data_IF_598454910133
#
_entry.id   IF_598454910133
#
_cell.length_a   1.000
_cell.length_b   1.000
_cell.length_c   1.000
_cell.angle_alpha   90.00
_cell.angle_beta   90.00
_cell.angle_gamma   90.00
#
_symmetry.space_group_name_H-M   'P 1'
#
loop_
_entity.id
_entity.type
_entity.pdbx_description
1 polymer ?
#
# COMPACT_ATOMS: atom_id res chain seq x y z
N UNK A 1 -4.81 16.43 4.62
CA UNK A 1 -4.43 15.42 5.58
C UNK A 1 -2.93 15.02 4.84
N UNK A 2 -2.32 15.20 3.88
CA UNK A 2 -0.92 15.33 3.60
C UNK A 2 0.07 15.75 4.29
N UNK A 3 -0.41 17.21 4.67
CA UNK A 3 0.66 17.81 5.71
C UNK A 3 1.00 17.47 7.04
N UNK A 4 0.01 16.73 7.60
CA UNK A 4 0.05 16.04 8.69
C UNK A 4 1.10 14.85 8.75
N UNK A 5 0.86 13.53 7.28
CA UNK A 5 1.97 13.02 7.48
C UNK A 5 2.62 12.91 7.24
N UNK A 6 3.29 14.34 6.21
CA UNK A 6 4.70 15.04 5.71
C UNK A 6 5.10 15.57 6.95
N UNK A 7 4.71 16.22 7.53
CA UNK A 7 5.30 16.84 9.36
C UNK A 7 5.52 15.55 10.32
N UNK A 8 4.96 14.73 10.37
CA UNK A 8 5.24 13.54 11.04
C UNK A 8 6.23 12.87 10.46
N UNK A 9 6.82 12.62 9.40
CA UNK A 9 7.71 11.87 8.61
C UNK A 9 9.00 12.73 9.18
N UNK A 10 8.74 13.96 8.96
CA UNK A 10 9.73 15.02 9.13
C UNK A 10 10.26 15.42 10.64
N UNK A 11 9.58 14.89 11.52
CA UNK A 11 9.31 14.76 12.73
C UNK A 11 10.48 13.72 13.33
N UNK A 12 9.56 12.78 13.01
CA UNK A 12 10.34 11.09 12.82
C UNK A 12 11.97 10.65 12.35
N UNK A 13 11.79 11.60 11.24
CA UNK A 13 13.69 11.58 11.06
C UNK A 13 14.49 12.55 11.91
N UNK A 14 13.80 13.82 12.56
CA UNK A 14 14.50 15.10 13.58
C UNK A 14 14.77 14.10 14.86
N UNK A 15 14.54 13.18 14.89
CA UNK A 15 14.18 12.97 16.32
C UNK A 15 15.00 11.05 16.13
N UNK A 16 15.43 11.17 15.32
CA UNK A 16 16.36 9.83 14.65
C UNK A 16 15.96 9.00 14.56
N UNK A 17 14.60 8.20 14.36
CA UNK A 17 13.72 7.46 13.57
C UNK A 17 14.20 7.39 11.89
N UNK A 18 14.19 6.20 11.58
CA UNK A 18 14.44 5.89 10.00
C UNK A 18 12.92 6.30 9.47
N UNK A 19 12.87 6.53 7.84
CA UNK A 19 11.80 6.25 7.06
C UNK A 19 10.88 4.83 7.23
N UNK A 20 11.45 3.90 7.40
CA UNK A 20 10.54 2.27 7.72
C UNK A 20 10.18 2.51 9.02
N UNK A 21 10.70 3.27 9.93
CA UNK A 21 9.57 2.64 11.13
C UNK A 21 8.52 3.96 11.45
N UNK A 22 9.06 4.97 10.51
CA UNK A 22 7.53 6.00 10.43
C UNK A 22 6.15 5.15 9.94
N UNK A 23 6.70 4.61 8.55
CA UNK A 23 5.99 3.77 7.60
C UNK A 23 5.30 2.69 8.20
N UNK A 24 6.33 1.75 8.94
CA UNK A 24 5.21 0.62 9.88
C UNK A 24 4.61 0.87 10.85
N UNK A 25 4.47 2.30 11.49
CA UNK A 25 3.81 3.09 12.28
C UNK A 25 2.73 3.58 11.86
N UNK A 26 2.53 4.25 10.24
CA UNK A 26 1.46 4.02 9.62
C UNK A 26 0.39 3.47 9.25
N UNK A 27 1.72 2.08 8.68
CA UNK A 27 0.56 0.58 8.03
C UNK A 27 0.21 0.15 9.66
N UNK A 28 0.44 0.36 10.86
CA UNK A 28 0.31 0.02 11.82
C UNK A 28 -1.55 0.59 12.56
N UNK A 29 -1.45 1.73 11.95
CA UNK A 29 -2.35 2.68 12.60
C UNK A 29 -3.44 2.70 11.42
N UNK A 30 -3.31 2.55 10.41
CA UNK A 30 -4.49 2.60 9.46
C UNK A 30 -5.20 1.02 9.60
N UNK A 31 -4.05 0.22 10.26
CA UNK A 31 -5.17 -1.27 10.23
C UNK A 31 -5.76 -1.76 11.64
N UNK A 32 -5.90 0.03 12.58
CA UNK A 32 -6.14 -0.18 14.07
C UNK A 32 -8.08 -0.03 14.28
N UNK A 33 -8.11 -0.87 15.10
CA UNK A 33 -9.93 -0.32 15.27
C UNK A 33 -10.91 -1.52 14.54
N UNK A 34 -12.05 -0.97 14.62
CA UNK A 34 -12.92 -1.60 13.86
C UNK A 34 -13.15 -1.01 12.21
N UNK A 35 -12.70 -1.64 11.36
CA UNK A 35 -12.18 -1.31 9.48
C UNK A 35 -11.04 -0.54 9.66
N UNK A 36 -10.73 -0.45 8.19
CA UNK A 36 -9.13 -0.06 7.32
C UNK A 36 -9.36 0.93 7.24
N UNK A 37 -8.38 2.02 7.55
CA UNK A 37 -8.10 3.63 6.63
C UNK A 37 -7.36 2.47 5.29
N UNK A 38 -7.97 2.18 4.33
CA UNK A 38 -7.79 2.09 3.13
C UNK A 38 -6.82 2.97 2.35
N UNK A 39 -7.64 4.60 2.55
CA UNK A 39 -6.48 5.27 1.98
C UNK A 39 -4.86 5.66 2.49
N UNK A 40 -4.81 5.24 3.51
CA UNK A 40 -3.47 5.43 4.32
C UNK A 40 -2.88 4.07 4.03
N UNK A 41 -3.24 3.14 3.89
CA UNK A 41 -3.00 1.95 3.76
C UNK A 41 -2.58 1.72 2.20
N UNK A 42 -3.18 2.05 1.34
CA UNK A 42 -2.95 2.37 0.20
C UNK A 42 -1.33 3.10 -0.16
N UNK A 43 -2.05 4.65 0.25
CA UNK A 43 -1.17 5.75 -0.28
C UNK A 43 0.47 5.02 0.36
N UNK A 44 0.69 3.90 1.39
CA UNK A 44 1.91 3.49 2.67
C UNK A 44 2.36 2.15 1.27
N UNK A 45 1.70 1.38 0.76
CA UNK A 45 2.01 0.48 0.51
C UNK A 45 2.61 0.81 -1.05
N UNK A 46 1.61 1.48 -2.17
CA UNK A 46 1.89 2.07 -3.32
C UNK A 46 3.17 2.68 -3.37
N UNK A 47 3.40 3.60 -2.15
CA UNK A 47 4.34 4.51 -2.88
C UNK A 47 5.80 4.35 -2.34
N UNK A 48 5.92 2.73 -2.07
CA UNK A 48 6.98 1.89 -1.87
C UNK A 48 7.33 1.20 -2.50
N UNK A 49 9.05 1.18 -3.03
CA UNK A 49 9.63 0.54 -4.03
C UNK A 49 10.09 -1.33 -3.18
N UNK A 50 10.30 -1.89 -3.80
CA UNK A 50 10.90 -3.19 -3.47
C UNK A 50 11.44 -3.36 -2.25
N UNK A 51 12.90 -2.66 -2.12
CA UNK A 51 13.87 -2.40 -1.06
C UNK A 51 13.13 -1.80 -0.32
N UNK A 52 12.38 -1.12 -0.30
CA UNK A 52 11.77 0.08 0.56
C UNK A 52 10.68 -1.11 1.31
N UNK A 53 9.90 -1.30 1.04
CA UNK A 53 8.76 -2.56 1.64
C UNK A 53 9.28 -3.82 2.02
N UNK A 54 10.68 -4.29 1.80
CA UNK A 54 11.29 -5.30 2.62
C UNK A 54 11.79 -4.81 3.81
N UNK A 55 12.50 -3.50 3.79
CA UNK A 55 12.97 -2.85 4.60
C UNK A 55 11.72 -2.30 6.02
N UNK A 56 10.58 -1.93 5.21
CA UNK A 56 9.32 -1.98 6.36
C UNK A 56 9.06 -2.94 6.72
N UNK A 57 9.08 -3.94 6.44
CA UNK A 57 8.54 -5.75 6.70
C UNK A 57 9.65 -6.12 8.08
N UNK A 58 11.09 -5.61 7.71
CA UNK A 58 12.16 -6.47 8.90
C UNK A 58 11.15 -5.30 9.97
N UNK A 59 11.46 -3.47 10.13
CA UNK A 59 11.02 -2.52 10.71
C UNK A 59 9.56 -3.41 11.61
N UNK A 60 8.85 -3.68 10.69
CA UNK A 60 7.52 -3.66 11.18
C UNK A 60 7.26 -4.83 12.41
N UNK A 61 7.71 -5.50 11.74
CA UNK A 61 8.13 -6.97 12.51
C UNK A 61 8.95 -7.26 14.08
N UNK A 62 9.78 -5.95 13.53
CA UNK A 62 10.66 -5.53 14.93
C UNK A 62 9.66 -5.10 15.95
N UNK A 63 9.57 -3.74 15.53
CA UNK A 63 8.45 -3.01 16.19
C UNK A 63 6.98 -3.74 16.91
N UNK A 64 6.81 -4.40 16.15
CA UNK A 64 5.34 -4.81 16.52
C UNK A 64 4.99 -6.53 16.72
N UNK A 65 6.16 -7.12 16.46
CA UNK A 65 6.04 -8.59 16.64
C UNK A 65 4.79 -9.52 15.66
N UNK A 66 4.94 -9.32 14.67
CA UNK A 66 3.76 -9.22 13.86
C UNK A 66 4.09 -9.25 12.26
N UNK A 67 3.56 -10.27 11.43
CA UNK A 67 3.90 -9.80 10.27
C UNK A 67 2.92 -9.15 9.49
N UNK A 68 3.36 -8.09 8.56
CA UNK A 68 2.98 -7.10 8.31
C UNK A 68 1.71 -7.75 6.70
N UNK A 69 2.25 -8.56 6.07
CA UNK A 69 1.39 -9.28 5.35
C UNK A 69 0.28 -10.27 5.80
N UNK A 70 0.60 -11.07 7.53
CA UNK A 70 -0.59 -11.24 7.87
C UNK A 70 -1.66 -10.44 8.57
N UNK A 71 -1.02 -9.12 8.84
CA UNK A 71 -2.18 -7.99 9.49
C UNK A 71 -2.87 -7.64 8.08
N UNK A 72 -2.33 -7.25 7.06
CA UNK A 72 -3.41 -6.96 5.82
C UNK A 72 -3.98 -7.66 5.51
N UNK A 73 -3.79 -9.02 5.78
CA UNK A 73 -4.74 -10.26 5.13
C UNK A 73 -5.61 -10.11 5.97
N UNK A 74 -5.84 -9.75 7.48
CA UNK A 74 -6.84 -9.82 8.92
C UNK A 74 -7.27 -8.61 8.21
N UNK A 75 -6.77 -7.44 8.31
CA UNK A 75 -7.70 -6.38 8.21
C UNK A 75 -8.80 -6.00 6.47
N UNK A 76 -8.06 -6.84 5.75
CA UNK A 76 -8.73 -6.50 4.64
C UNK A 76 -9.54 -7.83 3.88
N UNK A 77 -10.72 -7.43 2.78
CA UNK A 77 -11.10 -9.39 2.73
C UNK A 77 -11.20 -8.95 1.22
N UNK A 78 -11.91 -9.66 0.18
CA UNK A 78 -12.17 -10.21 -1.02
C UNK A 78 -11.00 -9.68 -2.35
N UNK A 79 -11.28 -8.96 -2.96
CA UNK A 79 -10.26 -8.67 -4.11
C UNK A 79 -9.13 -7.66 -3.90
N UNK A 80 -9.77 -7.05 -2.84
CA UNK A 80 -8.97 -5.91 -1.80
C UNK A 80 -8.01 -6.65 -1.67
N UNK A 81 -8.23 -7.13 -0.35
CA UNK A 81 -7.47 -7.87 0.36
C UNK A 81 -6.13 -9.12 -0.80
N UNK A 82 -6.83 -9.67 -1.79
CA UNK A 82 -5.95 -10.06 -2.72
C UNK A 82 -4.58 -9.25 -3.43
N UNK A 83 -5.17 -7.96 -3.77
CA UNK A 83 -4.37 -7.39 -4.06
C UNK A 83 -3.19 -6.62 -3.20
N UNK A 84 -3.44 -5.65 -2.05
CA UNK A 84 -2.32 -5.57 -1.08
C UNK A 84 -1.69 -6.79 -1.03
N UNK A 85 -2.17 -7.76 -0.46
CA UNK A 85 -1.14 -8.77 -0.18
C UNK A 85 -0.45 -9.30 -1.78
N UNK A 86 -0.49 -9.30 -2.77
CA UNK A 86 0.14 -9.09 -4.09
C UNK A 86 1.40 -8.01 -4.45
N UNK A 87 0.82 -6.35 -3.69
CA UNK A 87 1.96 -5.50 -3.95
C UNK A 87 2.68 -5.29 -2.22
N UNK A 88 2.20 -5.70 -1.04
CA UNK A 88 3.15 -5.95 0.23
C UNK A 88 3.81 -7.64 -0.09
N UNK A 89 3.61 -8.49 -0.62
CA UNK A 89 4.64 -9.96 -0.75
C UNK A 89 5.60 -9.63 -1.40
N UNK A 90 6.29 -8.36 -2.25
CA UNK A 90 7.31 -8.25 -3.26
C UNK A 90 7.39 -9.57 -3.84
N UNK A 91 6.38 -9.12 -4.72
CA UNK A 91 7.07 -10.41 -6.23
C UNK A 91 7.73 -9.17 -7.43
N UNK A 92 8.75 -9.76 -7.95
CA UNK A 92 9.07 -8.80 -9.16
C UNK A 92 8.17 -8.47 -9.60
N UNK A 93 8.78 -7.34 -10.40
CA UNK A 93 7.26 -6.66 -11.17
C UNK A 93 6.38 -7.51 -12.13
N UNK A 94 7.19 -8.22 -12.94
CA UNK A 94 7.12 -9.60 -13.60
C UNK A 94 6.09 -10.45 -13.13
N UNK A 95 6.25 -11.22 -12.04
CA UNK A 95 5.36 -12.03 -10.84
C UNK A 95 4.19 -11.33 -10.60
N UNK A 96 4.24 -9.87 -10.18
CA UNK A 96 3.02 -9.19 -9.77
C UNK A 96 1.64 -8.88 -10.96
N UNK A 97 2.59 -8.29 -12.25
CA UNK A 97 1.62 -8.51 -13.59
C UNK A 97 0.97 -9.85 -13.71
N UNK A 98 2.07 -10.89 -13.71
CA UNK A 98 1.39 -12.48 -13.59
C UNK A 98 0.05 -12.83 -12.88
N UNK A 99 0.58 -12.28 -11.21
CA UNK A 99 -0.39 -12.76 -10.26
C UNK A 99 -1.62 -12.22 -10.47
N UNK A 100 -1.83 -10.64 -10.67
CA UNK A 100 -2.80 -10.20 -10.73
C UNK A 100 -3.52 -10.79 -12.08
N UNK A 101 -3.20 -11.30 -13.17
CA UNK A 101 -3.71 -11.91 -14.76
C UNK A 101 -4.18 -13.43 -13.82
N UNK A 102 -3.54 -13.93 -12.88
CA UNK A 102 -4.01 -15.36 -12.67
C UNK A 102 -5.08 -14.93 -11.80
N UNK A 103 -5.39 -14.12 -10.80
CA UNK A 103 -6.03 -14.06 -9.14
C UNK A 103 -7.13 -13.38 -9.48
N UNK A 104 -7.16 -11.94 -10.71
CA UNK A 104 -8.11 -11.67 -10.63
C UNK A 104 -8.23 -10.78 -12.13
N UNK A 105 -9.32 -10.98 -12.98
CA UNK A 105 -10.23 -10.70 -14.11
C UNK A 105 -10.86 -9.39 -14.45
N UNK A 106 -11.01 -9.51 -15.66
CA UNK A 106 -12.22 -7.95 -16.06
C UNK A 106 -11.22 -7.46 -15.52
N UNK A 107 -12.31 -5.95 -15.77
CA UNK A 107 -11.76 -4.27 -15.45
C UNK A 107 -11.17 -4.16 -14.20
N UNK A 108 -11.17 -5.14 -13.71
CA UNK A 108 -10.50 -4.85 -12.16
C UNK A 108 -9.30 -5.50 -12.22
N UNK A 109 -8.74 -6.17 -13.31
CA UNK A 109 -7.28 -6.90 -13.58
C UNK A 109 -6.60 -5.81 -14.33
N UNK A 110 -7.23 -4.82 -15.03
CA UNK A 110 -6.54 -3.23 -16.18
C UNK A 110 -6.26 -2.64 -15.16
N UNK A 111 -7.33 -2.32 -14.10
CA UNK A 111 -6.93 -1.26 -13.24
C UNK A 111 -5.63 -1.87 -12.43
N UNK A 112 -5.22 -3.06 -12.17
CA UNK A 112 -4.39 -3.07 -11.44
C UNK A 112 -3.33 -3.21 -12.40
N UNK A 113 -3.26 -3.76 -13.13
CA UNK A 113 -2.34 -3.40 -14.33
C UNK A 113 -1.46 -2.20 -14.25
N UNK A 114 -2.64 -1.42 -14.65
CA UNK A 114 -2.05 -0.15 -14.50
C UNK A 114 -1.49 0.75 -13.16
N UNK A 115 -1.95 -0.01 -12.29
CA UNK A 115 -1.06 0.26 -11.16
C UNK A 115 0.21 0.27 -11.06
N UNK A 116 0.36 -1.35 -11.49
CA UNK A 116 1.55 -1.36 -11.50
C UNK A 116 2.60 -0.78 -12.56
N UNK A 117 1.95 -0.58 -13.31
CA UNK A 117 2.64 0.13 -14.81
C UNK A 117 2.94 1.37 -14.52
N UNK A 118 1.71 2.33 -13.21
CA UNK A 118 2.64 3.67 -12.65
C UNK A 118 3.33 3.89 -11.73
N UNK A 119 3.73 2.46 -11.09
CA UNK A 119 4.82 2.52 -10.00
C UNK A 119 6.11 2.07 -10.85
N UNK A 120 6.19 1.35 -11.78
CA UNK A 120 7.27 1.14 -12.75
C UNK A 120 7.98 2.23 -13.65
N UNK A 121 6.79 3.32 -13.66
CA UNK A 121 6.99 4.42 -14.67
C UNK A 121 6.66 6.02 -13.62
N UNK A 122 8.26 5.59 -12.86
CA UNK A 122 8.01 7.24 -11.65
C UNK A 122 7.91 8.48 -12.41
N UNK A 123 7.28 8.87 -13.72
CA UNK A 123 6.87 9.77 -14.26
C UNK A 123 5.35 10.43 -13.59
N UNK A 124 4.95 9.24 -13.57
CA UNK A 124 3.13 9.45 -13.08
C UNK A 124 3.07 9.90 -11.54
N UNK A 125 3.62 9.80 -10.97
CA UNK A 125 3.53 10.12 -9.05
C UNK A 125 3.47 11.56 -8.57
N UNK A 126 3.59 12.42 -9.25
CA UNK A 126 3.33 13.89 -8.65
C UNK A 126 2.44 14.36 -9.18
N UNK A 127 1.47 13.94 -10.20
CA UNK A 127 0.02 14.22 -10.31
C UNK A 127 -0.90 13.50 -9.95
N UNK A 128 -0.81 12.27 -9.47
CA UNK A 128 -1.85 11.32 -8.72
C UNK A 128 -2.53 11.24 -7.78
N UNK A 129 -1.90 12.09 -6.85
CA UNK A 129 -2.41 12.16 -5.54
C UNK A 129 -4.13 12.00 -5.32
N UNK A 130 -4.40 10.98 -5.05
CA UNK A 130 -6.38 10.92 -5.71
C UNK A 130 -6.55 10.24 -6.21
N UNK A 131 -6.19 10.20 -7.64
CA UNK A 131 -6.55 9.34 -8.55
C UNK A 131 -6.40 7.73 -8.35
N UNK A 132 -5.82 7.13 -7.28
CA UNK A 132 -5.64 5.60 -7.14
C UNK A 132 -6.77 5.55 -6.21
N UNK A 133 -7.22 6.70 -5.45
CA UNK A 133 -8.24 6.88 -4.57
C UNK A 133 -9.52 6.28 -5.35
N UNK A 134 -9.33 7.19 -6.37
CA UNK A 134 -10.72 7.15 -7.40
C UNK A 134 -10.95 6.04 -7.92
N UNK A 135 -9.91 5.51 -8.70
CA UNK A 135 -9.80 4.73 -10.02
C UNK A 135 -10.20 2.69 -8.00
N UNK A 136 -9.82 3.21 -7.15
CA UNK A 136 -9.89 2.06 -6.09
C UNK A 136 -11.53 1.73 -5.87
N UNK A 137 -11.74 3.51 -5.17
CA UNK A 137 -13.27 3.61 -4.62
C UNK A 137 -14.48 3.41 -6.30
N UNK A 138 -13.91 3.64 -7.19
CA UNK A 138 -14.92 3.25 -8.33
C UNK A 138 -15.06 1.64 -8.55
N UNK A 139 -14.19 0.75 -8.20
CA UNK A 139 -14.03 -0.89 -8.15
C UNK A 139 -14.64 -1.37 -7.27
N UNK A 140 -14.90 -0.35 -5.78
CA UNK A 140 -15.66 -0.83 -4.58
C UNK A 140 -17.12 -0.52 -4.72
N UNK A 141 -17.60 -0.34 -5.89
CA UNK A 141 -18.81 0.34 -6.24
C UNK A 141 -19.75 1.37 -5.24
N UNK A 142 -18.87 2.44 -5.36
CA UNK A 142 -19.99 3.80 -4.81
C UNK A 142 -19.92 4.46 -6.28
N UNK A 143 -21.00 4.00 -6.70
CA UNK A 143 -22.36 4.88 -7.61
C UNK A 143 -22.77 5.24 -6.23
N UNK A 144 -22.97 6.58 -5.36
CA UNK A 144 -23.85 7.65 -4.98
C UNK A 144 -22.73 9.07 -4.61
#
# INVERSE_FOLDING_TARGET
MALVSEFLGELTLSYGGSTAQYDASELKASMKGLGTDEETLIEMVCSRNNEELLEIKRVYREMFKKELDKEVAGDTSGDFAKLLLALVQSYSPYDMKESIRKEVKGDLEKSFLTLVECFENRQYIEHTKGDYQKALLSLCGGDD
#
